data_IF_572776549434
#
_entry.id   IF_572776549434
#
_cell.length_a   1.000
_cell.length_b   1.000
_cell.length_c   1.000
_cell.angle_alpha   90.00
_cell.angle_beta   90.00
_cell.angle_gamma   90.00
#
_symmetry.space_group_name_H-M   'P 1'
#
loop_
_entity.id
_entity.type
_entity.pdbx_description
1 polymer ?
#
# COMPACT_ATOMS: atom_id res chain seq x y z
N UNK A 1 2.48 1.09 -26.88
CA UNK A 1 2.32 0.67 -25.12
C UNK A 1 1.15 1.33 -24.85
N UNK A 2 0.09 0.88 -24.35
CA UNK A 2 -1.04 1.15 -24.18
C UNK A 2 -1.78 0.67 -23.26
N UNK A 3 -1.13 -0.38 -22.66
CA UNK A 3 -2.01 -2.03 -21.92
C UNK A 3 -1.80 -1.63 -20.02
N UNK A 4 -0.49 -1.56 -19.68
CA UNK A 4 -0.21 -1.07 -18.63
C UNK A 4 -0.69 -0.22 -17.68
N UNK A 5 -1.45 1.25 -18.40
CA UNK A 5 -1.58 2.28 -17.83
C UNK A 5 -3.18 1.83 -17.68
N UNK A 6 -4.06 1.34 -18.70
CA UNK A 6 -5.48 0.77 -18.53
C UNK A 6 -5.99 0.25 -17.43
N UNK A 7 -4.93 -0.69 -16.90
CA UNK A 7 -5.24 -2.08 -15.89
C UNK A 7 -5.46 -0.86 -14.41
N UNK A 8 -4.69 0.06 -14.22
CA UNK A 8 -4.75 0.62 -12.77
C UNK A 8 -5.72 2.12 -13.37
N UNK A 9 -6.41 2.97 -14.36
CA UNK A 9 -7.28 2.97 -13.90
C UNK A 9 -8.10 2.91 -14.17
N UNK A 10 -9.26 1.48 -14.37
CA UNK A 10 -10.16 1.16 -14.00
C UNK A 10 -10.82 0.90 -12.17
N UNK A 11 -9.76 1.28 -11.42
CA UNK A 11 -10.40 0.81 -10.03
C UNK A 11 -9.71 2.66 -9.47
N UNK A 12 -9.99 3.54 -10.21
CA UNK A 12 -10.04 4.96 -10.00
C UNK A 12 -11.00 5.57 -10.68
N UNK A 13 -11.62 5.06 -11.29
CA UNK A 13 -12.83 6.15 -11.84
C UNK A 13 -14.13 6.17 -11.44
N UNK A 14 -14.44 5.59 -10.48
CA UNK A 14 -15.66 5.37 -9.20
C UNK A 14 -16.02 6.68 -8.57
N UNK A 15 -14.82 7.73 -8.21
CA UNK A 15 -15.09 8.92 -7.28
C UNK A 15 -14.43 10.28 -7.88
N UNK A 16 -13.74 10.42 -9.03
CA UNK A 16 -13.29 11.90 -9.42
C UNK A 16 -14.16 12.81 -9.81
N UNK A 17 -15.47 12.11 -10.17
CA UNK A 17 -16.60 12.69 -11.14
C UNK A 17 -17.42 13.57 -10.47
N UNK A 18 -17.61 13.60 -9.55
CA UNK A 18 -18.91 14.94 -8.90
C UNK A 18 -18.14 15.18 -7.76
N UNK A 19 -17.19 16.08 -7.87
CA UNK A 19 -16.83 16.89 -6.54
C UNK A 19 -17.11 18.34 -6.96
N UNK A 20 -17.84 18.85 -7.00
CA UNK A 20 -17.94 20.64 -7.38
C UNK A 20 -17.98 20.65 -6.11
N UNK A 21 -17.19 21.81 -5.79
CA UNK A 21 -16.86 22.89 -4.69
C UNK A 21 -18.35 23.08 -3.48
N UNK A 22 -18.94 22.42 -2.95
CA UNK A 22 -19.93 22.73 -2.31
C UNK A 22 -20.40 23.36 -0.62
N UNK A 23 -20.16 24.61 0.01
CA UNK A 23 -20.27 24.72 0.73
C UNK A 23 -20.64 23.73 1.72
N UNK A 24 -21.14 22.53 1.95
CA UNK A 24 -21.53 21.28 2.83
C UNK A 24 -20.22 21.00 3.02
N UNK A 25 -20.28 20.29 4.73
CA UNK A 25 -19.22 19.55 5.08
C UNK A 25 -18.63 18.56 4.95
N UNK A 26 -19.10 17.81 3.79
CA UNK A 26 -18.70 16.74 3.11
C UNK A 26 -17.58 16.54 2.65
N UNK A 27 -16.45 17.40 2.34
CA UNK A 27 -14.99 17.45 2.31
C UNK A 27 -14.50 16.84 3.52
N UNK A 28 -14.47 17.96 4.75
CA UNK A 28 -14.39 17.39 6.29
C UNK A 28 -14.51 15.86 6.84
N UNK A 29 -15.93 15.30 6.13
CA UNK A 29 -16.67 14.39 6.40
C UNK A 29 -15.65 13.26 5.70
N UNK A 30 -15.33 13.46 4.64
CA UNK A 30 -14.74 12.37 3.86
C UNK A 30 -13.49 12.60 4.09
N UNK A 31 -12.53 13.00 4.91
CA UNK A 31 -11.24 13.21 5.40
C UNK A 31 -11.19 12.21 6.72
N UNK A 32 -12.49 13.02 7.66
CA UNK A 32 -12.47 12.04 8.55
C UNK A 32 -13.10 10.86 8.47
N UNK A 33 -13.87 10.09 7.82
CA UNK A 33 -13.88 8.90 7.08
C UNK A 33 -12.90 8.43 6.70
N UNK A 34 -11.94 9.11 5.98
CA UNK A 34 -10.52 8.50 5.58
C UNK A 34 -9.61 8.03 6.59
N UNK A 35 -9.72 9.13 7.34
CA UNK A 35 -8.69 9.19 8.99
C UNK A 35 -9.03 7.71 9.87
N UNK A 36 -10.20 7.56 9.75
CA UNK A 36 -11.09 6.99 10.49
C UNK A 36 -10.18 5.49 10.01
N UNK A 37 -10.50 5.27 8.35
CA UNK A 37 -10.05 4.05 7.58
C UNK A 37 -8.75 3.62 7.78
N UNK A 38 -7.98 4.65 8.06
CA UNK A 38 -6.59 4.51 8.11
C UNK A 38 -6.11 4.31 9.50
N UNK A 39 -6.87 4.26 10.35
CA UNK A 39 -6.22 3.73 11.83
C UNK A 39 -7.07 2.57 11.89
N UNK A 40 -7.82 2.22 11.12
CA UNK A 40 -8.25 0.50 11.04
C UNK A 40 -7.26 -0.43 10.19
N UNK A 41 -7.03 -0.22 8.85
CA UNK A 41 -6.02 -0.51 8.36
C UNK A 41 -4.65 -0.72 9.33
N UNK A 42 -4.09 0.76 9.71
CA UNK A 42 -2.90 0.55 10.47
C UNK A 42 -2.66 -0.57 11.13
N UNK A 43 -4.31 -0.63 12.18
CA UNK A 43 -4.51 -1.11 13.48
C UNK A 43 -4.25 -3.21 12.32
N UNK A 44 -5.04 -3.57 11.56
CA UNK A 44 -5.02 -4.75 11.11
C UNK A 44 -3.59 -4.83 10.55
N UNK A 45 -2.65 -4.05 9.97
CA UNK A 45 -1.27 -4.24 9.95
C UNK A 45 -0.41 -4.58 11.32
N UNK A 46 -0.58 -3.89 12.26
CA UNK A 46 -0.16 -4.22 13.60
C UNK A 46 -0.73 -5.89 14.16
N UNK A 47 -1.85 -6.00 14.01
CA UNK A 47 -2.76 -7.38 14.97
C UNK A 47 -2.25 -8.26 13.91
N UNK A 48 -1.67 -8.26 12.48
CA UNK A 48 -0.98 -9.54 11.70
C UNK A 48 0.35 -9.89 11.75
N UNK A 49 0.91 -8.84 12.31
CA UNK A 49 2.80 -8.43 12.60
C UNK A 49 2.58 -9.53 14.22
N UNK A 50 2.15 -8.84 15.39
CA UNK A 50 1.52 -9.88 16.27
C UNK A 50 1.06 -11.13 15.99
N UNK A 51 0.05 -11.85 14.96
CA UNK A 51 0.17 -13.07 14.93
C UNK A 51 1.08 -13.67 14.49
N UNK A 52 2.18 -13.27 13.90
CA UNK A 52 3.52 -13.70 13.76
C UNK A 52 3.19 -13.71 11.96
N UNK A 53 2.50 -12.90 11.30
CA UNK A 53 2.30 -12.68 9.71
C UNK A 53 3.48 -11.51 9.21
N UNK A 54 3.93 -11.79 8.05
CA UNK A 54 5.11 -11.36 7.52
C UNK A 54 4.53 -9.98 7.10
N UNK A 55 5.22 -8.78 6.56
CA UNK A 55 5.06 -8.03 5.60
C UNK A 55 6.06 -7.89 5.04
N UNK A 56 5.65 -7.35 3.95
CA UNK A 56 6.68 -7.46 2.35
C UNK A 56 6.55 -5.68 1.83
N UNK A 57 7.80 -5.86 0.86
CA UNK A 57 8.11 -4.64 0.45
C UNK A 57 8.88 -3.46 1.19
N UNK A 58 9.00 -2.38 0.56
CA UNK A 58 10.13 -1.71 0.93
C UNK A 58 10.06 -1.11 2.64
N UNK A 59 8.86 -0.94 2.88
CA UNK A 59 8.48 -0.34 4.01
C UNK A 59 8.15 -1.31 5.26
N UNK A 60 7.88 -2.73 4.83
CA UNK A 60 8.09 -3.58 5.76
C UNK A 60 8.67 -4.08 7.00
N UNK A 61 10.34 -3.64 6.69
CA UNK A 61 11.46 -3.63 7.87
C UNK A 61 11.24 -2.37 9.26
N UNK A 62 10.72 -1.07 8.45
CA UNK A 62 10.53 -0.16 9.43
C UNK A 62 9.01 -0.38 10.17
N UNK A 63 8.14 -0.59 9.66
CA UNK A 63 6.70 -0.92 9.73
C UNK A 63 6.65 -1.88 11.23
N UNK A 64 7.36 -2.97 10.48
CA UNK A 64 7.25 -4.40 11.53
C UNK A 64 8.38 -3.62 12.80
N UNK A 65 9.11 -3.37 12.61
CA UNK A 65 10.57 -2.78 14.04
C UNK A 65 9.30 -1.73 14.57
N UNK A 66 8.47 -0.91 14.37
CA UNK A 66 7.62 0.28 14.75
C UNK A 66 6.63 -0.60 15.72
N UNK A 67 5.88 -1.74 15.02
CA UNK A 67 5.00 -2.53 15.68
C UNK A 67 5.24 -3.37 16.77
N UNK A 68 6.55 -4.11 16.69
CA UNK A 68 6.71 -4.83 17.54
C UNK A 68 8.00 -4.18 18.88
N UNK A 69 8.30 -2.37 18.26
CA UNK A 69 8.30 -1.51 19.35
C UNK A 69 7.38 -1.26 20.48
N UNK A 70 6.26 -1.09 20.11
CA UNK A 70 4.31 -0.77 21.06
C UNK A 70 4.84 -1.66 22.12
N UNK A 71 4.91 -3.02 22.10
CA UNK A 71 4.91 -3.80 23.66
C UNK A 71 5.92 -3.94 24.43
N UNK A 72 7.29 -3.04 23.97
CA UNK A 72 7.77 -3.07 25.12
C UNK A 72 7.27 -2.31 26.29
N UNK A 73 7.57 -2.77 27.77
CA UNK A 73 6.57 -2.28 28.59
C UNK A 73 7.44 -0.83 29.32
N UNK A 74 7.10 0.43 28.89
CA UNK A 74 7.55 1.59 29.91
C UNK A 74 6.69 1.22 30.74
N UNK A 75 7.49 0.66 31.76
CA UNK A 75 7.39 0.07 33.58
C UNK A 75 6.25 -1.09 33.33
N UNK A 76 6.33 -1.67 34.93
CA UNK A 76 5.54 -3.62 34.92
C UNK A 76 4.06 -3.34 34.82
N UNK A 77 3.32 -3.42 33.42
CA UNK A 77 1.80 -3.37 33.94
C UNK A 77 1.37 -4.78 34.29
N UNK A 78 0.65 -4.74 35.54
CA UNK A 78 -0.58 -5.41 36.24
C UNK A 78 -1.66 -5.95 35.03
N UNK A 79 -0.99 -6.77 33.76
CA UNK A 79 -2.02 -7.30 33.36
C UNK A 79 -2.78 -7.00 31.88
N UNK A 80 -2.70 -7.45 30.82
CA UNK A 80 -3.58 -7.93 29.73
C UNK A 80 -3.18 -6.37 28.45
N UNK A 81 -2.84 -6.76 27.39
CA UNK A 81 -2.91 -5.99 26.15
C UNK A 81 -2.80 -4.80 26.29
N UNK A 82 -1.71 -4.24 25.67
CA UNK A 82 -1.94 -2.48 25.45
C UNK A 82 -3.16 -1.68 25.22
N UNK A 83 -3.80 -1.30 26.31
CA UNK A 83 -5.16 -0.31 25.69
C UNK A 83 -5.52 -0.15 24.47
N UNK A 84 -6.03 -0.82 23.91
CA UNK A 84 -6.55 -0.61 22.35
C UNK A 84 -6.67 0.80 22.09
N UNK A 85 -7.00 2.29 22.66
CA UNK A 85 -7.39 3.28 22.89
C UNK A 85 -5.52 4.08 22.99
N UNK A 86 -4.60 3.52 23.71
CA UNK A 86 -3.13 3.54 23.76
C UNK A 86 -2.71 3.28 22.93
N UNK A 87 -3.19 2.40 21.92
CA UNK A 87 -2.81 1.86 20.74
C UNK A 87 -2.81 2.88 19.72
N UNK A 88 -4.14 3.23 19.62
CA UNK A 88 -4.50 3.86 18.55
C UNK A 88 -3.74 5.13 18.39
N UNK A 89 -3.68 5.66 19.97
CA UNK A 89 -3.31 6.81 20.14
C UNK A 89 -1.58 7.11 19.66
N UNK A 90 -0.90 5.78 19.59
CA UNK A 90 0.47 5.71 19.55
C UNK A 90 1.08 5.71 17.84
N UNK A 91 -0.38 4.85 17.06
CA UNK A 91 -0.45 4.90 15.59
C UNK A 91 -0.80 6.08 15.12
N UNK A 92 -1.03 6.94 15.68
CA UNK A 92 -2.11 8.23 15.12
C UNK A 92 -1.34 8.85 13.51
N UNK A 93 -0.13 9.26 13.77
CA UNK A 93 0.76 9.76 13.18
C UNK A 93 1.22 8.82 12.25
N UNK A 94 1.45 7.48 11.97
CA UNK A 94 1.49 6.03 10.92
C UNK A 94 0.41 6.39 10.36
N UNK A 95 -1.20 6.01 10.78
CA UNK A 95 -2.16 6.15 10.20
C UNK A 95 -2.42 7.48 9.14
N UNK A 96 -1.82 8.49 9.40
CA UNK A 96 -1.92 9.13 8.17
C UNK A 96 -0.81 9.21 7.49
N UNK A 97 0.21 8.68 7.92
CA UNK A 97 0.70 8.77 6.44
C UNK A 97 0.19 7.23 5.63
N UNK A 98 -0.05 6.79 6.01
CA UNK A 98 -1.25 4.86 4.81
C UNK A 98 -1.78 5.81 4.16
N UNK A 99 -1.97 5.18 2.79
CA UNK A 99 -2.43 5.60 1.81
C UNK A 99 -2.60 4.04 1.38
N UNK A 100 -4.38 3.71 1.17
CA UNK A 100 -4.64 2.57 0.96
C UNK A 100 -3.88 2.45 -1.04
N UNK A 101 -3.56 1.11 -1.27
CA UNK A 101 -3.48 0.54 -2.65
C UNK A 101 -3.71 -0.60 -3.00
N UNK A 102 -4.21 -0.78 -4.18
CA UNK A 102 -4.42 -2.57 -5.01
C UNK A 102 -3.63 -3.37 -4.83
N UNK A 103 -2.14 -3.06 -4.98
CA UNK A 103 -1.34 -4.06 -4.79
C UNK A 103 -0.02 -3.79 -3.29
N UNK A 104 -0.24 -3.24 -3.63
CA UNK A 104 0.57 -2.47 -2.03
C UNK A 104 0.13 -1.13 -1.30
N UNK A 105 -0.35 -0.76 0.14
CA UNK A 105 -0.66 0.09 0.69
C UNK A 105 0.71 1.29 0.81
N UNK A 106 1.09 2.82 0.75
CA UNK A 106 2.05 2.88 0.92
C UNK A 106 2.03 3.45 2.53
N UNK A 107 3.42 3.61 2.93
CA UNK A 107 3.56 4.29 4.27
C UNK A 107 4.11 5.38 3.96
N UNK A 108 3.73 6.98 3.66
CA UNK A 108 4.17 7.68 2.78
C UNK A 108 5.17 8.40 3.38
N UNK A 109 6.42 8.93 2.75
CA UNK A 109 7.57 9.39 3.09
C UNK A 109 8.05 10.16 2.27
N UNK A 110 7.61 11.38 2.16
CA UNK A 110 8.24 11.64 0.58
C UNK A 110 9.19 11.81 -0.01
N UNK A 111 10.48 12.06 0.87
CA UNK A 111 11.96 11.95 0.59
C UNK A 111 12.12 10.27 -0.44
N UNK A 112 11.53 9.44 0.08
CA UNK A 112 11.67 8.41 -0.31
C UNK A 112 10.56 7.80 -1.27
N UNK A 113 9.64 8.51 -1.50
CA UNK A 113 8.25 8.06 -2.75
C UNK A 113 8.88 7.99 -4.16
N UNK A 114 8.93 6.57 -4.02
CA UNK A 114 9.70 6.36 -6.23
C UNK A 114 8.49 7.02 -7.10
N UNK A 115 7.44 7.12 -6.66
CA UNK A 115 6.55 7.45 -7.66
C UNK A 115 6.57 9.13 -7.86
N UNK A 116 7.05 9.94 -7.07
CA UNK A 116 7.37 10.99 -7.21
C UNK A 116 8.96 11.72 -7.07
N UNK A 117 9.64 10.80 -7.54
CA UNK A 117 11.11 10.81 -7.92
C UNK A 117 11.37 11.91 -8.92
N UNK A 118 10.32 12.58 -9.41
CA UNK A 118 11.05 13.50 -10.55
C UNK A 118 10.11 14.54 -10.37
N UNK A 119 9.57 14.54 -8.91
CA UNK A 119 9.47 15.65 -8.40
C UNK A 119 9.92 16.95 -7.54
N UNK A 120 9.72 18.23 -7.34
CA UNK A 120 10.67 18.71 -6.26
C UNK A 120 10.01 18.54 -4.96
N UNK A 121 11.14 18.23 -3.82
CA UNK A 121 10.25 17.51 -2.40
C UNK A 121 9.12 18.38 -2.03
N UNK A 122 9.39 19.78 -2.26
CA UNK A 122 8.23 20.69 -1.37
C UNK A 122 6.67 20.76 -2.12
N UNK A 123 6.50 19.93 -3.50
CA UNK A 123 5.61 19.12 -3.86
C UNK A 123 5.07 17.94 -3.85
N UNK A 124 6.21 17.35 -2.92
CA UNK A 124 5.43 15.79 -2.59
C UNK A 124 4.64 15.54 -1.71
N UNK A 125 3.33 16.39 -1.36
CA UNK A 125 2.45 15.81 -0.50
C UNK A 125 1.55 15.11 0.09
N UNK A 126 1.36 14.27 -1.52
CA UNK A 126 0.61 12.58 -1.34
C UNK A 126 1.47 11.82 -2.34
N UNK A 127 0.96 10.46 -2.15
CA UNK A 127 1.55 9.75 -3.00
C UNK A 127 0.74 9.76 -4.26
N UNK A 128 1.45 9.43 -5.36
CA UNK A 128 0.83 9.22 -6.38
C UNK A 128 0.80 7.64 -6.78
N UNK A 129 -0.03 7.11 -6.35
CA UNK A 129 -0.33 5.41 -5.68
C UNK A 129 -0.56 4.47 -7.22
N UNK A 130 -1.16 5.86 -8.21
CA UNK A 130 -1.80 5.26 -10.03
C UNK A 130 -0.35 5.17 -10.50
N UNK A 131 0.77 5.41 -10.11
CA UNK A 131 2.47 5.22 -10.42
C UNK A 131 3.34 4.80 -8.94
N UNK A 132 3.11 3.96 -8.50
CA UNK A 132 3.82 3.61 -7.70
C UNK A 132 4.39 2.10 -8.30
N UNK A 133 5.61 1.80 -7.88
CA UNK A 133 6.28 0.59 -8.30
C UNK A 133 6.48 -0.19 -7.02
N UNK A 134 5.76 -1.27 -6.47
CA UNK A 134 5.33 -1.50 -5.47
C UNK A 134 6.95 -2.48 -4.68
N UNK A 135 7.65 -3.29 -6.45
CA UNK A 135 8.67 -4.08 -6.29
C UNK A 135 10.15 -3.06 -6.33
N UNK A 136 10.22 -1.63 -5.65
CA UNK A 136 11.37 -0.63 -5.97
C UNK A 136 11.13 -0.19 -4.19
N UNK A 137 9.49 0.59 -4.77
CA UNK A 137 9.10 1.87 -3.87
C UNK A 137 9.96 1.22 -2.14
N UNK A 138 10.35 2.58 -2.06
CA UNK A 138 10.62 2.17 -0.22
C UNK A 138 9.56 2.49 0.86
N UNK A 139 8.67 3.12 0.47
CA UNK A 139 7.19 3.24 0.95
C UNK A 139 6.20 2.40 0.89
N UNK A 140 5.93 1.46 0.03
CA UNK A 140 5.04 0.26 -0.30
C UNK A 140 5.36 -0.67 0.88
N UNK A 141 4.09 -0.78 1.38
CA UNK A 141 3.84 -2.24 2.10
C UNK A 141 2.86 -3.51 1.60
N UNK A 142 3.34 -4.93 2.11
CA UNK A 142 2.65 -5.68 1.12
C UNK A 142 2.39 -6.15 2.27
N UNK A 143 1.08 -6.11 2.96
CA UNK A 143 0.25 -7.12 3.96
C UNK A 143 -0.26 -8.32 3.33
N UNK A 144 -1.33 -9.29 4.22
CA UNK A 144 -1.99 -10.22 3.40
C UNK A 144 -3.51 -9.91 2.77
N UNK A 145 -3.75 -8.88 2.90
CA UNK A 145 -4.39 -8.53 2.31
C UNK A 145 -4.36 -8.55 0.73
N UNK A 146 -3.60 -7.83 0.08
CA UNK A 146 -2.86 -7.72 -1.08
C UNK A 146 -2.48 -9.37 -1.94
N UNK A 147 -2.42 -10.62 -0.89
CA UNK A 147 -2.15 -11.83 -1.83
C UNK A 147 -2.59 -12.44 -2.78
N UNK A 148 -4.57 -12.05 -2.72
CA UNK A 148 -4.32 -12.08 -3.81
C UNK A 148 -5.05 -11.67 -5.02
N UNK A 149 -4.74 -10.17 -4.79
CA UNK A 149 -4.40 -9.37 -6.15
C UNK A 149 -3.00 -9.46 -6.91
N UNK A 150 -1.77 -10.15 -6.19
CA UNK A 150 -0.59 -10.32 -6.75
C UNK A 150 -0.85 -11.91 -7.12
N UNK A 151 -1.88 -12.78 -6.82
CA UNK A 151 -1.94 -14.38 -7.19
C UNK A 151 -3.01 -14.09 -8.74
N UNK A 152 -3.88 -13.45 -8.40
CA UNK A 152 -4.41 -12.88 -9.98
C UNK A 152 -3.91 -12.39 -10.98
N UNK A 153 -2.47 -11.22 -10.48
CA UNK A 153 -1.84 -10.58 -11.56
C UNK A 153 -0.93 -11.50 -11.91
N UNK A 154 -0.47 -12.57 -11.58
CA UNK A 154 0.32 -13.78 -11.99
C UNK A 154 -0.42 -14.35 -12.91
N UNK A 155 -0.98 -15.06 -12.42
CA UNK A 155 -1.94 -15.91 -13.50
C UNK A 155 -2.41 -15.31 -14.35
N UNK A 156 -2.62 -14.33 -14.43
CA UNK A 156 -2.97 -13.65 -16.20
C UNK A 156 -2.02 -13.09 -16.82
N UNK A 157 -1.08 -13.06 -16.07
CA UNK A 157 0.33 -12.69 -16.89
C UNK A 157 0.87 -13.98 -17.64
N UNK A 158 0.94 -14.78 -16.94
CA UNK A 158 1.05 -16.43 -17.54
C UNK A 158 -0.05 -16.71 -18.58
N UNK A 159 -1.50 -16.33 -18.52
CA UNK A 159 -2.33 -16.22 -19.40
C UNK A 159 -1.63 -15.66 -20.75
N UNK A 160 -1.61 -14.33 -20.03
CA UNK A 160 -1.91 -13.58 -21.32
C UNK A 160 -0.20 -14.64 -22.51
N UNK A 161 0.94 -14.62 -21.00
CA UNK A 161 2.11 -15.43 -22.12
C UNK A 161 1.68 -16.55 -23.33
N UNK A 162 0.57 -17.56 -23.48
CA UNK A 162 -0.03 -18.82 -23.95
C UNK A 162 -0.39 -18.16 -25.18
N UNK A 163 -1.00 -16.81 -25.37
CA UNK A 163 -1.31 -16.03 -26.15
C UNK A 163 -0.46 -16.48 -27.62
N UNK A 164 -1.03 -16.90 -28.51
CA UNK A 164 -0.42 -16.38 -30.35
C UNK A 164 -0.48 -15.51 -30.69
N UNK A 165 0.45 -15.41 -31.02
CA UNK A 165 1.18 -13.78 -31.96
C UNK A 165 1.65 -12.58 -31.59
N UNK A 166 1.92 -13.08 -29.70
CA UNK A 166 2.47 -12.04 -29.44
C UNK A 166 4.01 -11.56 -29.89
N UNK A 167 4.19 -10.21 -30.67
CA UNK A 167 5.34 -9.78 -30.94
C UNK A 167 6.76 -9.72 -29.82
N UNK A 168 7.51 -10.41 -30.41
CA UNK A 168 9.07 -10.36 -29.69
C UNK A 168 8.68 -8.97 -28.23
N UNK A 169 8.35 -7.79 -28.66
CA UNK A 169 8.62 -7.15 -27.71
C UNK A 169 7.30 -6.79 -25.96
N UNK A 170 6.30 -7.40 -27.04
CA UNK A 170 5.46 -7.90 -26.17
C UNK A 170 5.53 -9.08 -24.97
N UNK A 171 6.06 -10.36 -25.43
CA UNK A 171 6.51 -11.36 -24.71
C UNK A 171 7.43 -10.78 -24.02
N UNK A 172 8.47 -10.16 -24.55
CA UNK A 172 9.72 -9.99 -23.10
C UNK A 172 9.07 -9.00 -22.23
N UNK A 173 8.09 -7.82 -22.51
CA UNK A 173 7.21 -7.23 -21.97
C UNK A 173 6.75 -7.94 -20.53
N UNK A 174 5.72 -9.05 -20.56
CA UNK A 174 4.89 -10.04 -19.94
C UNK A 174 5.82 -10.78 -19.29
N UNK A 175 7.16 -11.04 -19.97
CA UNK A 175 8.29 -11.82 -18.86
C UNK A 175 8.42 -11.27 -17.93
N UNK A 176 9.35 -9.64 -18.14
CA UNK A 176 9.08 -9.14 -17.21
C UNK A 176 8.70 -8.57 -15.98
N UNK A 177 7.25 -8.14 -16.49
CA UNK A 177 6.15 -8.10 -15.20
C UNK A 177 5.91 -9.09 -14.58
N UNK A 178 5.92 -10.75 -15.05
CA UNK A 178 5.92 -11.97 -14.31
C UNK A 178 6.94 -11.94 -13.27
N UNK A 179 8.19 -11.22 -13.63
CA UNK A 179 9.09 -11.70 -12.88
C UNK A 179 9.24 -10.60 -11.68
N UNK A 180 8.53 -9.39 -11.58
CA UNK A 180 8.59 -8.70 -10.60
C UNK A 180 7.31 -9.13 -10.20
N UNK A 181 6.11 -9.71 -10.12
CA UNK A 181 5.10 -10.30 -9.81
C UNK A 181 5.68 -11.62 -8.98
N UNK A 182 6.52 -12.50 -9.14
CA UNK A 182 7.27 -13.37 -8.65
C UNK A 182 8.46 -12.91 -7.54
N UNK A 183 9.00 -12.17 -7.75
CA UNK A 183 9.42 -11.59 -6.52
C UNK A 183 8.97 -10.84 -5.39
N UNK A 184 8.31 -10.16 -5.74
CA UNK A 184 7.26 -9.77 -4.65
C UNK A 184 6.35 -10.98 -4.16
N UNK A 185 5.74 -12.12 -5.03
CA UNK A 185 4.93 -13.19 -3.87
C UNK A 185 6.20 -14.03 -3.40
N UNK A 186 7.49 -14.03 -3.43
CA UNK A 186 8.65 -15.24 -2.70
C UNK A 186 8.52 -14.79 -1.09
N UNK A 187 8.37 -15.93 -0.31
CA UNK A 187 8.10 -15.63 0.89
C UNK A 187 9.72 -15.25 1.56
N UNK A 188 9.50 -14.18 2.48
CA UNK A 188 10.67 -13.69 3.12
C UNK A 188 11.79 -14.72 3.83
#
# INVERSE_FOLDING_TARGET
MAGKIQFKHASTAAFEGYAGTSDSGFPQEVERERALGQMDDVLEYYDQVEAGGELRGGAAPRITKLFRGLDQPAAPPTGVVADRARLRTMLQSTARTLHVGLYADCFFEPASAECLRDEPLEQRQAPAIALCKPNVCANACIGSRHTNVWRQAHSHAKRLLETKGLSRLQRASLKADLARIEEVCKPG
#
